data_IF_706905360401
#
_entry.id   IF_706905360401
#
_cell.length_a   1.000
_cell.length_b   1.000
_cell.length_c   1.000
_cell.angle_alpha   90.00
_cell.angle_beta   90.00
_cell.angle_gamma   90.00
#
_symmetry.space_group_name_H-M   'P 1'
#
loop_
_entity.id
_entity.type
_entity.pdbx_description
1 polymer ?
#
# COMPACT_ATOMS: atom_id res chain seq x y z
N UNK A 1 -25.99 15.22 -22.84
CA UNK A 1 -25.57 13.97 -21.59
C UNK A 1 -25.17 14.38 -20.71
N UNK A 2 -26.10 14.90 -19.19
CA UNK A 2 -25.16 14.96 -18.57
C UNK A 2 -24.46 14.17 -17.86
N UNK A 3 -23.44 13.11 -17.83
CA UNK A 3 -23.25 12.14 -16.91
C UNK A 3 -23.29 12.60 -15.82
N UNK A 4 -24.65 11.73 -14.61
CA UNK A 4 -24.70 12.02 -13.64
C UNK A 4 -23.35 12.16 -12.78
N UNK A 5 -23.05 13.10 -12.15
CA UNK A 5 -21.62 13.44 -11.93
C UNK A 5 -21.15 12.60 -10.54
N UNK A 6 -22.50 11.82 -9.62
CA UNK A 6 -22.24 10.90 -8.46
C UNK A 6 -22.13 9.46 -9.20
N UNK A 7 -22.46 9.51 -10.30
CA UNK A 7 -22.63 7.50 -10.86
C UNK A 7 -21.22 7.50 -11.57
N UNK A 8 -20.93 8.88 -12.18
CA UNK A 8 -19.01 8.96 -12.40
C UNK A 8 -18.22 8.88 -11.62
N UNK A 9 -18.80 9.73 -10.31
CA UNK A 9 -17.72 9.41 -9.09
C UNK A 9 -17.88 8.05 -8.60
N UNK A 10 -18.45 7.36 -8.59
CA UNK A 10 -18.71 5.82 -8.02
C UNK A 10 -18.26 5.23 -8.56
N UNK A 11 -18.52 5.18 -10.02
CA UNK A 11 -17.26 4.31 -11.17
C UNK A 11 -15.81 4.43 -10.58
N UNK A 12 -15.36 5.78 -10.41
CA UNK A 12 -14.30 6.02 -9.80
C UNK A 12 -13.41 5.43 -8.93
N UNK A 13 -14.37 5.61 -8.09
CA UNK A 13 -13.83 4.81 -6.68
C UNK A 13 -14.17 3.02 -6.74
N UNK A 14 -14.78 2.55 -7.82
CA UNK A 14 -15.20 1.68 -7.46
C UNK A 14 -13.49 0.55 -8.54
N UNK A 15 -13.33 1.60 -9.19
CA UNK A 15 -12.41 0.80 -9.95
C UNK A 15 -11.02 1.23 -9.41
N UNK A 16 -10.87 2.01 -8.16
CA UNK A 16 -9.60 1.77 -7.36
C UNK A 16 -10.13 0.91 -6.44
N UNK A 17 -10.90 0.87 -5.49
CA UNK A 17 -11.51 -0.48 -4.51
C UNK A 17 -10.90 -1.83 -5.16
N UNK A 18 -11.26 -2.30 -6.35
CA UNK A 18 -10.87 -2.99 -7.29
C UNK A 18 -9.16 -3.43 -7.32
N UNK A 19 -8.82 -2.30 -7.38
CA UNK A 19 -7.01 -2.34 -7.15
C UNK A 19 -6.50 -1.85 -6.02
N UNK A 20 -7.33 -2.91 -4.85
CA UNK A 20 -6.94 -2.68 -3.69
C UNK A 20 -6.79 -1.06 -2.70
N UNK A 21 -7.18 -0.47 -2.82
CA UNK A 21 -7.50 0.84 -2.70
C UNK A 21 -8.60 1.17 -1.64
N UNK A 22 -8.10 1.59 -0.18
CA UNK A 22 -9.64 1.92 0.43
C UNK A 22 -10.15 3.79 -0.12
N UNK A 23 -11.26 3.77 0.18
CA UNK A 23 -11.67 5.44 -0.87
C UNK A 23 -12.80 5.60 0.43
N UNK A 24 -13.39 6.68 1.01
CA UNK A 24 -14.34 7.10 1.74
C UNK A 24 -14.74 8.21 0.69
N UNK A 25 -16.52 8.42 0.76
CA UNK A 25 -16.84 10.13 -0.16
C UNK A 25 -17.49 10.02 1.33
N UNK A 26 -17.42 11.86 1.48
CA UNK A 26 -18.08 12.67 2.33
C UNK A 26 -19.53 12.74 2.22
N UNK A 27 -20.01 13.63 2.98
CA UNK A 27 -21.46 13.89 3.09
C UNK A 27 -21.55 15.48 1.70
N UNK A 28 -20.49 15.85 1.48
CA UNK A 28 -20.13 17.06 -0.01
C UNK A 28 -20.49 16.29 -0.96
N UNK A 29 -19.63 15.17 -0.82
CA UNK A 29 -19.39 13.85 -2.41
C UNK A 29 -18.07 14.64 -3.15
N UNK A 30 -17.10 14.85 -1.80
CA UNK A 30 -15.70 14.70 -1.86
C UNK A 30 -14.90 13.52 -1.33
N UNK A 31 -14.27 13.32 -2.28
CA UNK A 31 -12.91 11.71 -1.76
C UNK A 31 -12.20 12.23 -0.78
N UNK A 32 -11.92 11.42 0.16
CA UNK A 32 -11.43 11.21 1.72
C UNK A 32 -10.83 10.11 1.48
N UNK A 33 -9.67 9.91 2.55
CA UNK A 33 -9.26 8.46 3.26
C UNK A 33 -8.95 7.78 1.84
N UNK A 34 -8.31 8.47 0.84
CA UNK A 34 -7.28 7.30 -0.14
C UNK A 34 -6.50 6.32 0.67
N UNK A 35 -6.43 5.10 0.97
CA UNK A 35 -5.40 4.90 1.60
C UNK A 35 -4.87 3.04 0.55
N UNK A 36 -4.02 2.78 0.07
CA UNK A 36 -3.57 1.56 -0.17
C UNK A 36 -3.99 0.42 0.97
N UNK A 37 -4.40 -0.33 0.69
CA UNK A 37 -5.18 -1.52 1.60
C UNK A 37 -3.95 -2.36 1.29
N UNK A 38 -2.59 -2.55 2.62
CA UNK A 38 -1.57 -3.05 3.07
C UNK A 38 -0.49 -1.54 2.33
N UNK A 39 0.23 -1.41 3.19
CA UNK A 39 1.56 -0.88 3.23
C UNK A 39 2.32 -2.02 2.35
N UNK A 40 2.72 -1.43 1.28
CA UNK A 40 4.20 -2.68 0.27
C UNK A 40 4.97 -1.33 -0.49
N UNK A 41 6.00 -1.15 -0.09
CA UNK A 41 7.70 -0.62 -0.33
C UNK A 41 7.57 0.96 -0.34
N UNK A 42 8.47 1.52 0.95
CA UNK A 42 8.78 2.68 0.83
C UNK A 42 9.25 3.13 2.66
N UNK A 43 8.19 2.02 3.69
CA UNK A 43 8.57 1.78 5.14
C UNK A 43 9.50 1.29 5.41
N UNK A 44 11.16 1.38 5.27
CA UNK A 44 12.12 1.05 5.81
C UNK A 44 11.59 0.16 6.97
N UNK A 45 11.21 -1.34 6.86
CA UNK A 45 10.94 -1.93 8.30
C UNK A 45 12.83 -2.00 9.15
N UNK A 46 11.96 -1.54 10.12
CA UNK A 46 13.47 -0.76 10.68
C UNK A 46 13.94 -2.60 11.53
N UNK A 47 14.96 -2.69 10.53
CA UNK A 47 15.57 -3.74 10.98
C UNK A 47 16.52 -3.97 12.11
N UNK A 48 15.79 -4.40 13.20
CA UNK A 48 16.90 -4.34 14.26
C UNK A 48 17.97 -5.01 13.58
N UNK A 49 19.31 -4.98 13.65
CA UNK A 49 21.20 -5.74 13.59
C UNK A 49 20.79 -6.87 14.50
N UNK A 50 20.52 -6.97 15.58
CA UNK A 50 19.92 -8.12 16.45
C UNK A 50 19.38 -9.17 15.75
N UNK A 51 18.10 -8.92 15.10
CA UNK A 51 16.88 -10.31 14.42
C UNK A 51 17.76 -10.23 12.60
N UNK A 52 18.27 -8.67 12.17
CA UNK A 52 18.72 -9.30 10.79
C UNK A 52 20.02 -9.21 10.31
N UNK A 53 20.17 -9.00 9.25
CA UNK A 53 22.01 -9.06 8.65
C UNK A 53 21.75 -8.66 7.21
N UNK A 54 22.36 -7.91 6.74
CA UNK A 54 22.51 -7.61 5.10
C UNK A 54 23.89 -8.51 4.50
N UNK A 55 23.38 -9.27 3.77
CA UNK A 55 24.70 -9.96 3.21
C UNK A 55 24.69 -9.59 1.49
N UNK A 56 25.24 -9.10 0.76
CA UNK A 56 25.39 -8.42 -0.51
C UNK A 56 24.50 -7.52 -1.03
N UNK A 57 23.54 -8.28 -1.74
CA UNK A 57 22.53 -7.23 -1.88
C UNK A 57 20.72 -7.98 -0.81
N UNK A 58 20.98 -8.82 -0.75
CA UNK A 58 20.11 -9.70 0.89
C UNK A 58 20.32 -9.07 1.71
N UNK A 59 18.65 -8.90 2.18
CA UNK A 59 18.53 -8.69 3.88
C UNK A 59 18.04 -10.40 4.17
N UNK A 60 18.47 -11.11 5.65
CA UNK A 60 18.57 -12.16 5.98
C UNK A 60 18.02 -12.39 7.27
N UNK A 61 16.85 -13.07 7.49
CA UNK A 61 16.49 -12.86 9.24
C UNK A 61 17.56 -14.32 9.96
N UNK A 62 18.49 -13.75 10.95
CA UNK A 62 19.23 -14.15 11.51
C UNK A 62 19.27 -15.75 11.79
N UNK A 63 17.83 -16.06 12.65
CA UNK A 63 17.30 -17.01 13.69
C UNK A 63 17.16 -18.17 12.33
N UNK A 64 16.77 -17.80 11.15
CA UNK A 64 16.18 -19.40 10.10
C UNK A 64 17.13 -19.15 8.93
N UNK A 65 18.17 -17.78 8.70
CA UNK A 65 18.70 -17.49 7.28
C UNK A 65 18.02 -17.22 6.20
N UNK A 66 16.29 -16.73 6.39
CA UNK A 66 15.63 -16.58 5.63
C UNK A 66 16.21 -15.26 5.06
N UNK A 67 15.76 -15.24 3.34
CA UNK A 67 15.49 -14.12 2.80
C UNK A 67 14.64 -12.93 2.56
N UNK A 68 14.38 -12.21 3.36
CA UNK A 68 12.96 -11.33 3.54
C UNK A 68 13.21 -10.16 2.50
N UNK A 69 14.36 -9.67 2.32
CA UNK A 69 13.72 -8.75 1.70
C UNK A 69 15.39 -8.68 0.73
N UNK A 70 15.77 -7.34 0.01
CA UNK A 70 16.82 -6.94 -0.96
C UNK A 70 16.97 -5.62 -0.73
N UNK A 71 18.05 -5.46 -0.09
CA UNK A 71 19.06 -3.96 0.02
C UNK A 71 18.46 -3.03 -1.69
N UNK A 72 17.89 -2.20 -1.96
CA UNK A 72 17.54 -0.83 -2.84
C UNK A 72 19.04 -0.72 -2.77
#
# INVERSE_FOLDING_TARGET
MRVDQAEGLRQIVKNFEDKGFKMSINAKGEITGVRLGKMIKGNKADYSSSLFRQIGRYIIRKFDGKIVDTAA
#
